data_IF_517449543230
#
_entry.id   IF_517449543230
#
_cell.length_a   1.000
_cell.length_b   1.000
_cell.length_c   1.000
_cell.angle_alpha   90.00
_cell.angle_beta   90.00
_cell.angle_gamma   90.00
#
_symmetry.space_group_name_H-M   'P 1'
#
loop_
_entity.id
_entity.type
_entity.pdbx_description
1 polymer ?
#
# COMPACT_ATOMS: atom_id res chain seq x y z
N UNK A 1 -0.38 -10.55 -9.32
CA UNK A 1 -0.04 -10.72 -8.18
C UNK A 1 -0.86 -9.90 -6.85
N UNK A 2 -1.90 -10.14 -6.75
CA UNK A 2 -1.81 -9.21 -5.42
C UNK A 2 -1.63 -9.38 -4.19
N UNK A 3 -1.77 -8.34 -3.48
CA UNK A 3 -1.57 -8.36 -1.54
C UNK A 3 -3.01 -8.59 -1.41
N UNK A 4 -3.56 -9.43 -0.65
CA UNK A 4 -4.51 -9.63 0.25
C UNK A 4 -4.57 -9.27 1.52
N UNK A 5 -4.99 -8.38 1.96
CA UNK A 5 -4.88 -7.91 3.14
C UNK A 5 -6.15 -7.94 4.12
N UNK A 6 -5.93 -8.46 5.22
CA UNK A 6 -7.04 -9.13 6.46
C UNK A 6 -6.73 -8.79 7.63
N UNK A 7 -7.93 -8.29 8.20
CA UNK A 7 -7.61 -7.27 9.73
C UNK A 7 -9.12 -7.42 10.04
N UNK A 8 -8.66 -6.38 11.45
CA UNK A 8 -9.71 -5.82 12.26
C UNK A 8 -10.81 -5.32 11.12
N UNK A 9 -10.67 -4.56 9.87
CA UNK A 9 -11.72 -3.97 9.02
C UNK A 9 -11.83 -4.87 7.69
N UNK A 10 -11.87 -6.32 8.61
CA UNK A 10 -12.61 -6.95 7.09
C UNK A 10 -11.24 -6.85 5.93
N UNK A 11 -11.63 -7.66 5.24
CA UNK A 11 -10.63 -7.62 3.63
C UNK A 11 -10.53 -6.59 2.89
N UNK A 12 -9.36 -6.44 2.21
CA UNK A 12 -8.95 -5.15 1.12
C UNK A 12 -8.29 -5.74 0.69
N UNK A 13 -8.50 -6.03 -0.89
CA UNK A 13 -7.46 -6.22 -1.83
C UNK A 13 -6.81 -5.13 -2.69
N UNK A 14 -5.31 -5.66 -3.49
CA UNK A 14 -4.70 -4.90 -3.65
C UNK A 14 -3.74 -5.41 -4.66
N UNK A 15 -3.52 -4.76 -6.12
CA UNK A 15 -2.57 -5.02 -6.58
C UNK A 15 -1.28 -4.54 -6.25
N UNK A 16 0.05 -5.59 -6.51
CA UNK A 16 1.33 -5.62 -6.15
C UNK A 16 1.84 -3.88 -6.45
N UNK A 17 1.22 -3.41 -7.50
CA UNK A 17 1.98 -2.11 -7.64
C UNK A 17 1.55 -1.17 -6.54
N UNK A 18 -0.25 -0.68 -6.90
CA UNK A 18 -0.92 -0.19 -5.83
C UNK A 18 -0.58 -0.18 -4.50
N UNK A 19 0.33 -1.64 -4.05
CA UNK A 19 0.81 -1.50 -2.89
C UNK A 19 1.77 -1.17 -2.83
N UNK A 20 3.19 -1.30 -3.71
CA UNK A 20 4.07 -0.16 -3.71
C UNK A 20 3.51 1.05 -4.02
N UNK A 21 2.87 1.85 -4.16
CA UNK A 21 2.61 2.93 -4.68
C UNK A 21 2.00 3.43 -3.25
N UNK A 22 1.13 2.71 -2.92
CA UNK A 22 0.46 3.47 -1.60
C UNK A 22 1.41 3.17 0.17
N UNK A 23 2.40 2.37 0.01
CA UNK A 23 3.82 2.27 0.70
C UNK A 23 4.34 3.74 0.33
N UNK A 24 4.89 3.77 -0.76
CA UNK A 24 5.72 5.03 -1.13
C UNK A 24 5.12 6.10 -0.70
N UNK A 25 3.94 6.24 -0.97
CA UNK A 25 2.94 7.47 -0.48
C UNK A 25 2.70 7.76 0.78
N UNK A 26 2.42 6.77 1.34
CA UNK A 26 2.57 7.10 2.67
C UNK A 26 3.94 7.45 3.22
N UNK A 27 5.33 6.85 3.07
CA UNK A 27 6.27 7.29 2.93
C UNK A 27 6.69 8.97 3.12
N UNK A 28 5.97 8.97 1.75
CA UNK A 28 6.58 10.94 1.12
C UNK A 28 5.91 11.89 2.12
N UNK A 29 4.82 10.87 2.79
CA UNK A 29 4.28 12.16 3.65
C UNK A 29 4.40 11.81 5.49
N UNK A 30 5.64 11.05 5.17
CA UNK A 30 5.99 11.35 7.06
C UNK A 30 5.81 9.77 7.62
N UNK A 31 5.55 8.56 7.48
CA UNK A 31 5.21 7.57 7.54
C UNK A 31 6.71 6.77 7.61
N UNK A 32 6.77 6.23 8.92
CA UNK A 32 8.44 5.22 9.32
C UNK A 32 7.74 3.90 9.38
N UNK A 33 8.07 3.13 8.56
CA UNK A 33 7.71 1.69 8.64
C UNK A 33 8.40 1.39 9.79
N UNK A 34 7.18 0.81 10.86
CA UNK A 34 7.72 0.38 12.34
C UNK A 34 8.35 -1.40 11.66
N UNK A 35 7.99 -1.64 11.03
CA UNK A 35 8.44 -3.23 10.78
C UNK A 35 7.07 -3.90 10.61
N UNK A 36 6.71 -4.85 10.36
CA UNK A 36 6.19 -5.98 10.01
C UNK A 36 6.40 -7.17 11.40
N UNK A 37 5.50 -7.82 12.04
CA UNK A 37 5.80 -9.16 12.54
C UNK A 37 5.24 -10.10 11.87
N UNK A 38 5.71 -11.46 12.27
CA UNK A 38 5.15 -12.75 11.84
C UNK A 38 4.98 -13.62 12.99
N UNK A 39 4.09 -14.13 13.26
CA UNK A 39 4.31 -15.18 14.54
C UNK A 39 5.30 -16.48 14.45
N UNK A 40 5.57 -16.63 15.62
CA UNK A 40 6.98 -17.65 16.03
C UNK A 40 7.17 -18.73 15.21
N UNK A 41 5.66 -19.58 14.82
CA UNK A 41 5.28 -20.31 14.45
C UNK A 41 6.05 -20.55 12.66
N UNK A 42 5.82 -19.35 12.58
CA UNK A 42 5.65 -19.13 11.21
C UNK A 42 7.66 -19.01 10.77
N UNK A 43 8.12 -18.41 11.54
CA UNK A 43 9.70 -17.97 11.63
C UNK A 43 10.43 -19.08 10.99
N UNK A 44 10.13 -20.34 11.32
CA UNK A 44 10.47 -21.71 11.08
C UNK A 44 10.95 -21.93 9.66
N UNK A 45 10.27 -21.22 8.64
CA UNK A 45 10.43 -21.19 7.11
C UNK A 45 10.90 -19.98 7.08
N UNK A 46 11.49 -18.99 7.84
CA UNK A 46 12.14 -17.89 7.12
C UNK A 46 14.15 -18.46 7.61
N UNK A 47 15.41 -17.73 6.85
CA UNK A 47 16.54 -17.97 6.59
C UNK A 47 16.63 -17.31 8.42
N UNK A 48 17.31 -18.13 8.92
CA UNK A 48 17.87 -18.41 10.26
C UNK A 48 16.80 -17.94 11.42
N UNK A 49 15.35 -17.94 10.76
CA UNK A 49 14.42 -18.16 11.96
C UNK A 49 14.19 -16.43 11.97
N UNK A 50 14.41 -16.12 11.07
CA UNK A 50 14.35 -14.18 11.33
C UNK A 50 13.60 -13.57 10.28
N UNK A 51 12.54 -13.03 10.71
CA UNK A 51 12.04 -12.21 9.65
C UNK A 51 12.23 -10.83 9.74
N UNK A 52 12.93 -9.75 8.49
CA UNK A 52 13.17 -8.83 8.50
C UNK A 52 12.43 -7.57 8.60
N UNK A 53 11.13 -7.75 8.77
CA UNK A 53 9.92 -6.76 9.30
C UNK A 53 9.59 -5.97 7.81
N UNK A 54 9.83 -6.78 6.64
CA UNK A 54 9.12 -6.45 5.07
C UNK A 54 7.92 -6.21 4.87
N UNK A 55 7.45 -5.57 4.29
CA UNK A 55 5.94 -5.24 3.86
C UNK A 55 5.67 -5.73 2.17
N UNK A 56 6.85 -6.29 1.50
CA UNK A 56 6.35 -6.31 -0.21
C UNK A 56 5.97 -7.56 -0.59
N UNK A 57 5.79 -8.77 0.30
CA UNK A 57 5.85 -10.27 0.95
C UNK A 57 4.43 -10.58 0.83
N UNK A 58 3.56 -11.70 0.51
CA UNK A 58 2.63 -12.23 0.92
C UNK A 58 2.91 -13.83 1.93
N UNK A 59 3.30 -13.00 3.24
CA UNK A 59 4.16 -13.78 3.64
C UNK A 59 3.26 -14.55 5.31
N UNK A 60 2.23 -13.56 5.64
CA UNK A 60 0.86 -13.75 6.59
C UNK A 60 2.18 -12.94 7.10
N UNK A 61 2.81 -11.81 7.26
CA UNK A 61 3.19 -11.15 7.93
C UNK A 61 2.01 -9.90 8.35
N UNK A 62 2.48 -9.82 9.52
CA UNK A 62 1.06 -8.39 10.38
C UNK A 62 1.56 -6.82 10.55
N UNK A 63 0.57 -6.16 10.04
CA UNK A 63 1.19 -4.48 10.36
C UNK A 63 0.56 -4.47 12.05
N UNK A 64 1.14 -3.78 12.65
CA UNK A 64 0.60 -3.56 14.34
C UNK A 64 -0.57 -2.20 14.11
N UNK A 65 -1.28 -2.17 15.13
CA UNK A 65 -2.19 -1.27 15.25
C UNK A 65 -1.52 -0.20 15.47
N UNK A 66 -0.66 0.02 16.11
CA UNK A 66 0.18 1.91 15.70
C UNK A 66 1.32 1.72 14.77
N UNK A 67 1.56 0.96 13.76
CA UNK A 67 1.93 0.73 12.54
C UNK A 67 1.05 1.32 11.19
N UNK A 68 0.04 0.96 11.05
CA UNK A 68 -1.29 1.18 10.45
C UNK A 68 -2.11 2.45 10.77
N UNK A 69 -2.07 2.88 12.33
CA UNK A 69 -2.13 4.20 12.27
C UNK A 69 -1.47 5.36 11.52
N UNK A 70 0.02 4.82 12.12
CA UNK A 70 0.55 5.82 11.61
C UNK A 70 0.71 6.39 9.70
N UNK A 71 0.39 5.09 9.60
CA UNK A 71 0.54 4.64 7.62
C UNK A 71 -0.93 5.82 7.33
N UNK A 72 -1.98 5.28 8.22
CA UNK A 72 -3.40 6.23 7.78
C UNK A 72 -3.44 7.64 8.03
N UNK A 73 -2.26 8.21 8.87
CA UNK A 73 -2.19 9.62 9.62
C UNK A 73 -0.87 10.17 8.23
N UNK A 74 -0.09 9.14 7.45
CA UNK A 74 0.57 9.95 6.85
C UNK A 74 -0.35 9.85 5.33
N UNK A 75 -0.91 8.75 5.27
CA UNK A 75 -1.98 9.02 3.68
C UNK A 75 -2.46 9.83 3.52
N UNK A 76 -3.21 10.39 4.73
CA UNK A 76 -4.46 11.48 5.26
C UNK A 76 -3.97 12.51 4.61
N UNK A 77 -2.67 12.99 5.11
CA UNK A 77 -2.11 14.15 4.35
C UNK A 77 -1.89 14.17 3.22
N UNK A 78 -1.47 12.98 2.68
CA UNK A 78 -1.45 12.81 1.24
C UNK A 78 -2.71 13.25 0.36
N UNK A 79 -3.92 13.10 0.50
CA UNK A 79 -4.96 13.26 0.37
C UNK A 79 -5.00 15.01 -0.09
N UNK A 80 -4.41 15.80 0.38
CA UNK A 80 -4.40 17.27 0.34
C UNK A 80 -3.59 17.52 -1.24
N UNK A 81 -2.65 16.92 -1.71
CA UNK A 81 -1.73 17.13 -2.73
C UNK A 81 -2.26 15.64 -3.90
N UNK A 82 -2.96 14.99 -3.34
CA UNK A 82 -3.25 14.19 -4.51
C UNK A 82 -4.28 15.06 -5.57
N UNK A 83 -4.11 15.20 -6.89
CA UNK A 83 -5.09 15.88 -7.90
C UNK A 83 -6.07 14.97 -7.79
N UNK A 84 -7.19 15.95 -7.99
CA UNK A 84 -8.74 15.05 -8.24
C UNK A 84 -8.88 14.75 -9.82
N UNK A 85 -8.24 15.89 -10.78
CA UNK A 85 -8.08 15.15 -12.26
C UNK A 85 -7.63 14.13 -12.72
N UNK A 86 -7.62 13.14 -13.36
CA UNK A 86 -6.42 11.68 -13.54
C UNK A 86 -5.66 12.44 -14.12
N UNK A 87 -4.60 12.37 -13.78
CA UNK A 87 -3.47 12.90 -14.43
C UNK A 87 -2.48 11.73 -14.93
N UNK A 88 -3.22 10.29 -15.00
CA UNK A 88 -3.19 9.01 -16.13
C UNK A 88 -4.23 8.93 -17.27
N UNK A 89 -4.77 10.12 -17.18
CA UNK A 89 -6.06 9.82 -18.49
C UNK A 89 -5.32 9.72 -20.09
N UNK A 90 -4.46 10.36 -20.13
CA UNK A 90 -3.89 9.96 -21.37
C UNK A 90 -3.78 8.36 -21.96
N UNK A 91 -3.28 7.62 -20.54
CA UNK A 91 -2.29 6.51 -20.78
C UNK A 91 -3.79 5.23 -20.96
N UNK A 92 -5.31 5.88 -20.85
CA UNK A 92 -6.38 4.75 -21.03
C UNK A 92 -6.52 5.12 -22.46
N UNK A 93 -5.93 6.33 -23.34
CA UNK A 93 -5.97 5.64 -25.12
C UNK A 93 -5.16 4.76 -25.00
N UNK A 94 -4.56 4.60 -25.24
CA UNK A 94 -2.96 4.05 -25.75
C UNK A 94 -3.77 2.05 -25.61
N UNK A 95 -4.55 1.93 -24.50
CA UNK A 95 -5.15 0.43 -25.10
C UNK A 95 -4.65 -0.65 -24.29
N UNK A 96 -3.65 -0.15 -23.52
CA UNK A 96 -2.71 -1.11 -22.79
C UNK A 96 -3.19 -0.61 -21.50
N UNK A 97 -3.42 -1.22 -20.56
CA UNK A 97 -3.45 -1.56 -19.03
C UNK A 97 -1.64 -0.90 -18.75
N UNK A 98 -1.49 0.22 -17.71
CA UNK A 98 -0.36 0.85 -17.09
C UNK A 98 0.97 -0.30 -17.19
N UNK A 99 1.58 -0.36 -18.89
CA UNK A 99 2.69 -1.03 -18.81
C UNK A 99 3.59 0.03 -17.81
N UNK A 100 4.08 -0.35 -16.45
CA UNK A 100 5.28 -0.34 -16.00
C UNK A 100 6.42 -0.68 -16.93
N UNK A 101 6.65 -0.58 -17.89
CA UNK A 101 7.86 -0.37 -18.79
C UNK A 101 9.38 -0.26 -17.64
N UNK A 102 10.11 -1.52 -17.61
CA UNK A 102 11.16 -0.77 -16.62
C UNK A 102 12.00 0.35 -17.26
N UNK A 103 11.57 1.21 -18.14
CA UNK A 103 12.19 2.44 -18.46
C UNK A 103 11.15 3.58 -18.98
N UNK A 104 9.76 2.39 -17.88
CA UNK A 104 8.43 3.68 -18.21
C UNK A 104 8.80 4.95 -17.26
N UNK A 105 8.04 6.26 -17.78
CA UNK A 105 7.77 7.33 -17.02
C UNK A 105 7.74 7.32 -15.28
N UNK A 106 8.41 7.79 -14.50
CA UNK A 106 8.50 8.16 -12.96
C UNK A 106 7.25 8.26 -13.00
N UNK A 107 5.88 7.11 -12.98
CA UNK A 107 4.87 7.21 -11.79
C UNK A 107 4.95 8.03 -10.96
N UNK A 108 5.23 9.12 -10.28
CA UNK A 108 5.00 9.33 -8.85
C UNK A 108 3.85 8.63 -8.63
N UNK A 109 4.14 8.09 -7.21
CA UNK A 109 2.96 8.01 -6.50
C UNK A 109 1.34 8.45 -6.32
N UNK A 110 1.70 10.04 -6.39
CA UNK A 110 0.34 10.78 -6.03
C UNK A 110 0.04 10.85 -7.74
N UNK A 111 0.64 10.95 -8.55
CA UNK A 111 -0.49 10.96 -9.87
C UNK A 111 -1.07 9.20 -10.11
N UNK A 112 -0.07 8.46 -9.13
CA UNK A 112 -0.77 6.92 -9.65
C UNK A 112 -1.98 6.46 -8.72
N UNK A 113 -2.38 7.88 -7.80
CA UNK A 113 -3.37 7.62 -6.85
C UNK A 113 -4.69 8.77 -7.50
N UNK A 114 -4.12 9.59 -8.00
CA UNK A 114 -4.78 11.02 -9.13
C UNK A 114 -6.13 10.31 -9.57
N UNK A 115 -7.44 11.43 -9.47
CA UNK A 115 -8.38 11.03 -9.84
C UNK A 115 -9.17 10.98 -9.28
N UNK A 116 -10.84 10.92 -8.88
CA UNK A 116 -11.98 10.67 -8.23
C UNK A 116 -11.85 9.50 -7.44
N UNK A 117 -11.93 8.29 -8.24
CA UNK A 117 -12.03 6.97 -7.92
C UNK A 117 -10.57 6.22 -7.43
N UNK A 118 -9.53 6.86 -7.97
CA UNK A 118 -8.07 6.39 -6.78
C UNK A 118 -8.18 6.94 -5.73
N UNK A 119 -8.34 8.33 -5.77
CA UNK A 119 -8.54 8.74 -4.33
C UNK A 119 -9.27 8.71 -3.29
N UNK A 120 -10.49 8.32 -3.40
CA UNK A 120 -11.30 7.69 -2.53
C UNK A 120 -10.86 6.01 -2.67
N UNK A 121 -10.65 5.69 -3.12
CA UNK A 121 -9.40 4.14 -2.65
C UNK A 121 -8.63 4.37 -1.80
N UNK A 122 -7.82 5.51 -1.72
CA UNK A 122 -6.96 6.12 -0.37
C UNK A 122 -8.00 6.00 0.43
N UNK A 123 -9.11 6.68 0.35
CA UNK A 123 -9.95 7.74 1.51
C UNK A 123 -10.27 5.76 2.28
N UNK A 124 -10.71 4.91 1.38
CA UNK A 124 -11.08 3.57 1.90
C UNK A 124 -9.97 2.84 2.66
N UNK A 125 -8.75 2.33 2.22
CA UNK A 125 -7.82 2.10 2.85
C UNK A 125 -7.00 2.82 4.38
N UNK A 126 -7.34 4.40 4.00
CA UNK A 126 -6.75 4.71 5.24
C UNK A 126 -8.04 4.49 6.23
N UNK A 127 -9.22 4.63 6.12
CA UNK A 127 -10.62 3.99 6.86
C UNK A 127 -10.32 2.48 7.25
N UNK A 128 -9.62 1.46 6.24
CA UNK A 128 -9.17 0.53 6.79
C UNK A 128 -8.13 0.18 8.07
N UNK A 129 -7.38 0.92 7.58
CA UNK A 129 -6.04 1.46 8.61
C UNK A 129 -6.21 1.52 9.64
N UNK A 130 -7.03 2.87 10.17
CA UNK A 130 -8.03 3.15 11.29
C UNK A 130 -8.42 1.99 12.26
N UNK A 131 -8.84 1.26 11.57
CA UNK A 131 -9.86 -0.24 11.93
C UNK A 131 -9.14 -0.98 12.87
N UNK A 132 -7.42 -1.08 12.61
CA UNK A 132 -6.75 -1.72 13.85
C UNK A 132 -5.44 -2.51 12.72
N UNK A 133 -4.74 -3.53 13.42
CA UNK A 133 -3.99 -4.38 12.82
C UNK A 133 -4.45 -4.78 11.91
N UNK A 134 -3.80 -5.48 10.67
CA UNK A 134 -3.80 -6.22 9.53
C UNK A 134 -2.49 -7.57 9.17
N UNK A 135 -3.19 -8.67 8.35
CA UNK A 135 -2.12 -9.24 7.94
C UNK A 135 -2.49 -9.14 6.59
N UNK A 136 -0.54 -9.23 5.96
CA UNK A 136 -1.16 -9.51 4.43
C UNK A 136 -0.29 -11.12 3.86
N UNK A 137 -1.35 -10.71 3.02
CA UNK A 137 -1.52 -12.58 2.05
C UNK A 137 -0.96 -12.44 0.82
#
# INVERSE_FOLDING_TARGET
MAMDLEGVGGDFGLNVFSWGHMLCLARLYGWQPAGTVIDEADLQDFPNGKWNGGYQSNDGQKVTTEDARNMADALEKALADIPDHDALEYKKELGGGILIAPNGPDVSALKWFSGNESKEYVRKFIAYCRAGEFKIY
#
